data_IF_343973800940
#
_entry.id   IF_343973800940
#
_cell.length_a   1.000
_cell.length_b   1.000
_cell.length_c   1.000
_cell.angle_alpha   90.00
_cell.angle_beta   90.00
_cell.angle_gamma   90.00
#
_symmetry.space_group_name_H-M   'P 1'
#
loop_
_entity.id
_entity.type
_entity.pdbx_description
1 polymer ?
#
# COMPACT_ATOMS: atom_id res chain seq x y z
N UNK A 1 53.90 -55.15 32.51
CA UNK A 1 53.07 -55.48 33.99
C UNK A 1 52.10 -54.19 33.91
N UNK A 2 51.32 -54.34 32.64
CA UNK A 2 49.61 -55.05 33.10
C UNK A 2 49.25 -54.98 34.32
N UNK A 3 47.83 -54.44 34.58
CA UNK A 3 46.59 -54.46 35.50
C UNK A 3 46.22 -53.36 35.80
N UNK A 4 45.31 -52.59 36.09
CA UNK A 4 43.82 -53.39 35.84
C UNK A 4 43.14 -51.73 35.45
N UNK A 5 42.06 -51.63 34.81
CA UNK A 5 40.65 -51.86 34.73
C UNK A 5 40.12 -52.17 36.01
N UNK A 6 39.36 -50.76 36.03
CA UNK A 6 37.67 -50.90 37.09
C UNK A 6 36.75 -50.23 36.64
N UNK A 7 36.15 -50.71 35.70
CA UNK A 7 34.45 -50.54 35.25
C UNK A 7 33.65 -50.50 36.83
N UNK A 8 32.76 -49.14 36.81
CA UNK A 8 31.53 -49.66 37.48
C UNK A 8 30.71 -48.58 37.16
N UNK A 9 29.63 -49.33 36.55
CA UNK A 9 28.27 -48.33 35.92
C UNK A 9 27.73 -47.76 36.71
N UNK A 10 27.11 -46.31 36.90
CA UNK A 10 25.52 -46.21 37.54
C UNK A 10 25.24 -45.37 36.39
N UNK A 11 24.24 -46.20 35.67
CA UNK A 11 23.34 -45.40 35.29
C UNK A 11 22.49 -44.80 36.99
N UNK A 12 22.08 -43.72 36.63
CA UNK A 12 20.84 -43.01 37.13
C UNK A 12 20.05 -41.55 36.11
N UNK A 13 18.94 -42.32 35.73
CA UNK A 13 17.56 -41.64 34.97
C UNK A 13 17.26 -40.74 35.82
N UNK A 14 17.26 -39.60 35.79
CA UNK A 14 16.04 -38.66 36.22
C UNK A 14 15.89 -37.66 35.56
N UNK A 15 14.67 -37.20 34.68
CA UNK A 15 14.01 -36.00 34.59
C UNK A 15 14.32 -34.54 34.12
N UNK A 16 14.17 -34.49 32.68
CA UNK A 16 13.80 -33.40 32.01
C UNK A 16 13.29 -32.29 32.33
N UNK A 17 13.09 -31.49 33.27
CA UNK A 17 11.97 -30.31 33.73
C UNK A 17 12.38 -29.03 32.58
N UNK A 18 11.45 -29.15 31.52
CA UNK A 18 11.43 -28.02 30.43
C UNK A 18 11.12 -26.64 31.33
N UNK A 19 11.75 -25.72 30.48
CA UNK A 19 11.93 -24.24 30.77
C UNK A 19 11.88 -23.62 29.47
N UNK A 20 10.71 -23.88 28.65
CA UNK A 20 10.81 -22.59 27.72
C UNK A 20 11.12 -21.26 28.07
N UNK A 21 12.25 -20.80 28.01
CA UNK A 21 12.44 -19.36 27.89
C UNK A 21 12.21 -18.98 26.21
N UNK A 22 11.15 -18.50 25.67
CA UNK A 22 10.69 -17.85 25.05
C UNK A 22 11.29 -16.48 24.71
N UNK A 23 13.31 -16.73 24.19
CA UNK A 23 13.87 -15.92 24.15
C UNK A 23 12.89 -15.21 22.29
N UNK A 24 11.99 -14.13 22.71
CA UNK A 24 11.44 -12.77 21.52
C UNK A 24 12.50 -12.11 21.98
N UNK A 25 14.10 -12.08 21.86
CA UNK A 25 14.89 -10.99 21.04
C UNK A 25 13.58 -10.70 19.92
N UNK A 26 13.16 -9.49 20.24
CA UNK A 26 12.54 -8.54 19.46
C UNK A 26 14.24 -8.36 18.48
N UNK A 27 14.77 -9.16 17.73
CA UNK A 27 15.25 -8.78 16.17
C UNK A 27 14.83 -7.21 15.84
N UNK A 28 14.75 -6.19 16.76
CA UNK A 28 15.38 -4.49 15.85
C UNK A 28 15.92 -4.87 14.97
N UNK A 29 15.82 -5.91 13.66
CA UNK A 29 16.18 -5.92 12.34
C UNK A 29 17.06 -4.35 12.20
N UNK A 30 18.48 -4.21 12.63
CA UNK A 30 19.62 -3.59 12.38
C UNK A 30 19.20 -2.97 10.35
N UNK A 31 18.22 -2.37 10.50
CA UNK A 31 18.15 -1.86 9.17
C UNK A 31 19.54 -1.42 8.45
N UNK A 32 19.68 -2.12 7.40
CA UNK A 32 21.34 -2.02 6.81
C UNK A 32 21.01 -0.64 6.39
N UNK A 33 21.90 0.59 7.43
CA UNK A 33 21.49 1.91 6.98
C UNK A 33 21.81 2.03 5.94
N UNK A 34 21.18 2.25 4.98
CA UNK A 34 22.05 3.02 3.76
C UNK A 34 21.77 4.26 3.90
N UNK A 35 23.25 4.84 3.69
CA UNK A 35 23.28 6.03 3.83
C UNK A 35 22.64 6.94 2.73
N UNK A 36 21.69 8.23 3.19
CA UNK A 36 21.01 8.76 2.45
C UNK A 36 19.51 8.41 2.54
N UNK A 37 18.25 8.81 2.03
CA UNK A 37 17.08 9.33 1.46
C UNK A 37 16.74 7.88 1.02
N UNK A 38 15.57 6.70 1.83
CA UNK A 38 15.07 6.15 1.09
C UNK A 38 13.52 5.93 1.13
N UNK A 39 12.96 5.52 0.26
CA UNK A 39 11.32 5.63 -0.21
C UNK A 39 10.80 4.26 0.01
N UNK A 40 10.04 3.57 1.00
CA UNK A 40 9.42 2.80 0.92
C UNK A 40 7.93 2.71 1.33
N UNK A 41 7.27 2.13 -0.11
CA UNK A 41 6.04 2.20 -0.18
C UNK A 41 5.48 1.18 0.50
N UNK A 42 4.17 1.39 1.04
CA UNK A 42 3.23 0.26 2.09
C UNK A 42 2.67 -0.49 0.66
N UNK A 43 2.21 -0.27 -0.83
CA UNK A 43 1.94 -0.76 -1.65
C UNK A 43 2.27 0.25 -2.81
N UNK A 44 3.02 -0.65 -3.99
CA UNK A 44 2.85 0.16 -5.26
C UNK A 44 1.94 -0.30 -6.17
N UNK A 45 0.71 -0.57 -5.74
CA UNK A 45 -0.24 -1.01 -7.14
C UNK A 45 -1.66 -0.69 -6.19
N UNK A 46 -2.72 0.19 -6.61
CA UNK A 46 -4.18 0.17 -6.13
C UNK A 46 -5.19 -0.02 -7.09
N UNK A 47 -5.94 -0.77 -6.40
CA UNK A 47 -6.91 -1.68 -7.27
C UNK A 47 -8.37 -0.55 -7.20
N UNK A 48 -8.67 0.04 -8.47
CA UNK A 48 -10.34 0.74 -7.95
C UNK A 48 -11.48 -0.42 -7.68
N UNK A 49 -10.67 -1.54 -8.08
CA UNK A 49 -11.89 -2.55 -8.85
C UNK A 49 -12.87 -2.17 -9.58
N UNK A 50 -14.04 -2.61 -10.09
CA UNK A 50 -15.45 -2.22 -10.53
C UNK A 50 -15.45 -0.80 -10.50
N UNK A 51 -16.06 0.39 -10.54
CA UNK A 51 -16.17 1.60 -10.29
C UNK A 51 -17.46 1.69 -11.72
N UNK A 52 -18.09 3.16 -11.12
CA UNK A 52 -19.46 3.64 -12.26
C UNK A 52 -19.03 4.68 -12.64
N UNK A 53 -19.05 4.99 -13.77
CA UNK A 53 -18.77 6.78 -14.15
C UNK A 53 -18.80 7.29 -13.52
N UNK A 54 -17.51 8.42 -12.95
CA UNK A 54 -18.25 9.79 -12.14
C UNK A 54 -17.89 8.92 -10.79
N UNK A 55 -17.96 8.34 -10.35
CA UNK A 55 -17.33 7.48 -8.58
C UNK A 55 -15.83 8.51 -8.86
N UNK A 56 -15.65 8.29 -7.07
CA UNK A 56 -14.34 9.16 -6.57
C UNK A 56 -13.32 8.84 -7.59
N UNK A 57 -12.22 9.88 -7.86
CA UNK A 57 -11.30 9.99 -8.68
C UNK A 57 -10.53 9.50 -8.12
N UNK A 58 -9.62 9.51 -6.91
CA UNK A 58 -8.86 9.82 -6.05
C UNK A 58 -8.27 8.27 -5.43
N UNK A 59 -7.26 7.54 -5.19
CA UNK A 59 -6.18 6.93 -4.35
C UNK A 59 -5.42 7.38 -4.03
N UNK A 60 -4.92 6.93 -2.83
CA UNK A 60 -3.67 7.07 -1.96
C UNK A 60 -2.68 5.94 -2.00
N UNK A 61 -1.36 6.28 -2.24
CA UNK A 61 -0.06 5.48 -1.92
C UNK A 61 0.82 5.83 -0.97
N UNK A 62 0.75 5.16 0.62
CA UNK A 62 1.14 5.45 1.75
C UNK A 62 3.05 5.41 1.59
N UNK A 63 4.01 6.27 2.03
CA UNK A 63 5.21 5.82 2.10
C UNK A 63 5.83 6.56 3.53
N UNK A 64 6.99 5.77 3.51
CA UNK A 64 7.88 6.34 4.71
C UNK A 64 9.12 6.31 4.41
N UNK A 65 9.71 6.86 4.72
CA UNK A 65 10.95 7.97 4.23
C UNK A 65 12.33 6.38 5.15
N UNK A 66 12.48 5.67 4.71
CA UNK A 66 13.33 4.35 5.90
C UNK A 66 15.09 5.28 5.60
N UNK A 67 14.83 5.78 5.04
CA UNK A 67 16.66 5.99 5.34
C UNK A 67 17.50 6.96 6.16
N UNK A 68 18.15 7.57 6.32
CA UNK A 68 18.62 8.04 7.45
C UNK A 68 19.00 9.84 7.07
N UNK A 69 18.67 10.42 5.87
CA UNK A 69 18.56 11.66 5.72
C UNK A 69 17.01 11.94 5.01
N UNK A 70 16.97 13.16 4.69
CA UNK A 70 15.55 13.86 4.51
C UNK A 70 15.19 13.30 2.88
N UNK A 71 14.06 13.06 2.83
CA UNK A 71 13.34 12.81 1.37
C UNK A 71 12.73 14.03 0.53
N UNK A 72 13.39 14.14 -0.58
CA UNK A 72 12.72 14.96 -1.50
C UNK A 72 11.91 14.41 -2.82
N UNK A 73 10.68 14.70 -2.87
CA UNK A 73 10.35 14.45 -4.03
C UNK A 73 10.25 15.81 -5.31
N UNK A 74 11.17 14.96 -6.08
CA UNK A 74 11.16 16.49 -7.20
C UNK A 74 10.25 16.33 -8.36
N UNK A 75 9.65 15.17 -8.84
CA UNK A 75 8.50 15.52 -9.85
C UNK A 75 7.60 13.97 -9.30
N UNK A 76 6.43 14.38 -10.12
CA UNK A 76 5.09 13.32 -9.84
C UNK A 76 4.81 13.45 -11.56
N UNK A 77 4.96 12.34 -12.44
CA UNK A 77 4.12 12.29 -13.44
C UNK A 77 3.32 10.72 -14.13
N UNK A 78 2.11 11.13 -14.45
CA UNK A 78 1.23 10.17 -14.55
C UNK A 78 1.91 10.22 -16.33
N UNK A 79 0.99 8.61 -16.61
CA UNK A 79 1.34 7.94 -17.80
C UNK A 79 0.39 8.67 -19.20
N UNK A 80 -0.44 9.78 -18.54
CA UNK A 80 -1.27 10.39 -19.34
C UNK A 80 -2.00 10.98 -18.93
N UNK A 81 -2.59 12.19 -19.18
CA UNK A 81 -3.54 13.37 -18.84
C UNK A 81 -4.60 13.10 -17.73
N UNK A 82 -4.99 11.74 -18.26
CA UNK A 82 -6.33 10.89 -17.08
C UNK A 82 -5.75 10.38 -15.80
N UNK A 83 -4.00 10.58 -15.47
CA UNK A 83 -4.02 10.83 -14.18
C UNK A 83 -2.80 11.39 -14.04
N UNK A 84 -3.75 11.66 -12.70
CA UNK A 84 -2.68 13.51 -11.79
C UNK A 84 -2.03 12.69 -10.95
N UNK A 85 -1.02 12.81 -10.55
CA UNK A 85 -0.58 12.77 -9.24
C UNK A 85 -0.20 14.14 -8.46
N UNK A 86 -0.68 14.50 -7.25
CA UNK A 86 -0.57 14.95 -6.28
C UNK A 86 0.51 14.80 -4.63
N UNK A 87 1.64 15.02 -4.59
CA UNK A 87 2.54 14.88 -3.36
C UNK A 87 2.94 15.87 -3.05
N UNK A 88 3.46 15.78 -1.65
CA UNK A 88 4.44 16.49 -0.97
C UNK A 88 5.39 17.36 -1.11
N UNK A 89 5.27 19.00 -1.26
CA UNK A 89 6.77 19.45 -1.46
C UNK A 89 7.69 19.66 -0.79
N UNK A 90 7.44 19.44 0.75
CA UNK A 90 8.41 19.71 2.08
C UNK A 90 9.29 18.88 1.88
N UNK A 91 10.30 18.56 2.24
CA UNK A 91 11.45 17.42 2.88
C UNK A 91 10.57 16.59 3.82
N UNK A 92 10.82 15.23 3.40
CA UNK A 92 10.19 13.92 4.36
C UNK A 92 10.94 13.65 5.51
N UNK A 93 11.12 13.65 6.62
CA UNK A 93 12.09 13.42 7.49
C UNK A 93 12.63 11.86 7.79
N UNK A 94 13.57 11.48 8.30
CA UNK A 94 13.69 9.93 8.46
C UNK A 94 12.96 9.59 9.79
N UNK A 95 12.26 8.10 8.92
CA UNK A 95 11.12 7.69 9.74
C UNK A 95 9.73 7.96 9.33
N UNK A 96 9.27 9.51 8.87
CA UNK A 96 8.54 10.05 8.58
C UNK A 96 7.46 9.51 7.38
N UNK A 97 6.58 9.22 7.95
CA UNK A 97 5.36 8.60 6.47
C UNK A 97 4.98 10.13 5.46
N UNK A 98 4.56 9.66 4.80
CA UNK A 98 3.52 10.52 4.01
C UNK A 98 3.00 10.23 2.66
N UNK A 99 2.14 10.70 1.75
CA UNK A 99 0.91 10.17 1.16
C UNK A 99 1.07 10.74 -0.42
N UNK A 100 0.93 10.18 -1.51
CA UNK A 100 0.90 10.27 -2.94
C UNK A 100 -0.54 10.47 -3.19
N UNK A 101 -1.52 10.85 -3.24
CA UNK A 101 -2.81 11.31 -4.04
C UNK A 101 -3.02 11.40 -5.15
N UNK A 102 -3.30 10.25 -6.12
CA UNK A 102 -3.59 10.28 -7.64
C UNK A 102 -4.82 10.25 -8.16
N UNK A 103 -5.29 11.01 -8.65
CA UNK A 103 -6.73 11.36 -9.06
C UNK A 103 -6.62 10.59 -10.92
N UNK A 104 -7.40 9.87 -10.85
CA UNK A 104 -7.56 8.81 -12.12
C UNK A 104 -9.36 9.75 -13.11
N UNK A 105 -9.03 10.34 -14.26
CA UNK A 105 -10.43 10.29 -14.83
C UNK A 105 -11.60 9.00 -14.78
N UNK A 106 -12.67 8.89 -13.59
CA UNK A 106 -13.40 7.77 -13.95
C UNK A 106 -14.48 8.15 -14.80
N UNK A 107 -14.48 9.23 -15.66
CA UNK A 107 -15.77 9.33 -16.65
C UNK A 107 -14.73 8.26 -18.22
N UNK A 108 -13.70 7.74 -17.73
CA UNK A 108 -13.22 6.86 -18.89
C UNK A 108 -13.74 5.65 -18.75
N UNK A 109 -14.81 5.17 -19.61
CA UNK A 109 -15.35 3.59 -19.51
C UNK A 109 -14.33 2.21 -20.03
N UNK A 110 -14.62 1.16 -19.07
CA UNK A 110 -13.67 -0.23 -19.54
C UNK A 110 -12.33 0.13 -18.87
N UNK A 111 -11.62 -1.10 -18.50
CA UNK A 111 -10.54 -1.51 -18.16
C UNK A 111 -9.02 -0.67 -18.18
N UNK A 112 -8.52 -0.27 -17.51
CA UNK A 112 -7.56 0.78 -17.25
C UNK A 112 -6.23 -0.19 -16.08
N UNK A 113 -5.20 0.52 -16.60
CA UNK A 113 -3.86 0.06 -15.79
C UNK A 113 -3.22 1.20 -16.22
N UNK A 114 -2.89 1.93 -15.25
CA UNK A 114 -2.29 3.51 -15.40
C UNK A 114 -0.64 3.32 -14.52
N UNK A 115 0.53 4.19 -15.25
CA UNK A 115 1.66 4.15 -14.03
C UNK A 115 1.88 5.23 -13.95
N UNK A 116 2.00 6.15 -12.44
CA UNK A 116 3.32 7.26 -11.98
C UNK A 116 4.10 6.75 -12.05
N UNK A 117 5.25 8.01 -12.65
CA UNK A 117 6.62 7.56 -11.99
C UNK A 117 7.00 9.09 -11.34
N UNK A 118 7.66 8.90 -10.36
CA UNK A 118 8.71 9.50 -9.09
C UNK A 118 9.80 9.44 -9.43
N UNK A 119 10.18 10.93 -9.23
CA UNK A 119 11.59 11.01 -9.44
C UNK A 119 11.77 11.50 -7.60
N UNK A 120 13.04 10.88 -7.52
CA UNK A 120 13.60 11.64 -5.74
C UNK A 120 14.45 12.47 -6.17
N UNK A 121 15.34 12.85 -5.03
CA UNK A 121 17.15 11.98 -4.49
C UNK A 121 17.29 11.29 -3.70
N UNK A 122 16.56 10.17 -3.59
CA UNK A 122 17.05 8.71 -3.03
C UNK A 122 18.08 7.68 -3.79
N UNK A 123 18.09 8.13 -5.16
CA UNK A 123 18.75 7.40 -6.48
C UNK A 123 18.41 7.87 -7.60
N UNK A 124 18.80 7.42 -8.60
CA UNK A 124 18.81 7.60 -10.02
C UNK A 124 17.38 6.84 -10.72
N UNK A 125 17.16 5.62 -9.79
CA UNK A 125 16.30 4.63 -9.98
C UNK A 125 14.73 5.71 -9.57
N UNK A 126 13.97 5.24 -10.50
CA UNK A 126 13.03 6.32 -10.71
C UNK A 126 11.58 5.37 -9.97
N UNK A 127 10.95 5.65 -8.85
CA UNK A 127 9.94 5.05 -8.02
C UNK A 127 8.78 4.47 -9.12
N UNK A 128 8.07 3.66 -9.35
CA UNK A 128 6.58 3.33 -10.33
C UNK A 128 5.41 3.44 -9.45
N UNK A 129 4.34 3.86 -9.77
CA UNK A 129 2.87 3.37 -9.34
C UNK A 129 1.84 2.40 -9.75
N UNK A 130 1.18 2.21 -9.91
CA UNK A 130 0.17 1.57 -10.41
C UNK A 130 -1.40 1.67 -9.80
N UNK A 131 -2.14 2.26 -10.66
CA UNK A 131 -3.38 2.09 -10.65
C UNK A 131 -4.29 1.65 -11.38
N UNK A 132 -5.35 0.41 -11.03
CA UNK A 132 -5.55 0.13 -12.16
C UNK A 132 -7.25 0.08 -11.84
N UNK A 133 -8.36 -0.99 -12.85
CA UNK A 133 -9.42 -1.25 -12.47
C UNK A 133 -10.31 -0.77 -13.80
N UNK A 134 -11.72 -0.94 -13.57
CA UNK A 134 -12.81 -1.09 -14.74
C UNK A 134 -13.52 0.05 -14.41
N UNK A 135 -13.45 1.26 -15.58
CA UNK A 135 -15.07 1.45 -14.70
C UNK A 135 -16.30 1.49 -16.21
N UNK A 136 -17.59 1.19 -15.22
CA UNK A 136 -18.58 0.98 -16.08
C UNK A 136 -19.88 1.90 -16.22
N UNK A 137 -20.85 2.11 -16.90
CA UNK A 137 -21.71 2.78 -17.24
C UNK A 137 -22.38 3.04 -15.82
N UNK A 138 -23.06 4.23 -15.26
CA UNK A 138 -23.88 4.07 -14.50
C UNK A 138 -25.15 3.64 -15.00
N UNK A 139 -25.77 3.18 -14.08
CA UNK A 139 -27.32 2.70 -14.76
C UNK A 139 -28.09 3.78 -14.93
N UNK A 140 -28.76 4.01 -15.54
CA UNK A 140 -29.89 5.37 -15.10
C UNK A 140 -31.23 4.56 -14.21
N UNK A 141 -31.22 4.92 -12.91
CA UNK A 141 -32.29 5.09 -12.54
C UNK A 141 -33.47 5.17 -13.08
N UNK A 142 -34.52 5.06 -13.75
CA UNK A 142 -35.80 5.05 -14.31
C UNK A 142 -36.42 6.05 -13.69
N UNK A 143 -36.15 7.21 -14.37
CA UNK A 143 -36.77 8.67 -14.38
C UNK A 143 -38.28 8.09 -13.97
N UNK A 144 -38.79 8.63 -12.79
CA UNK A 144 -39.48 8.23 -12.18
C UNK A 144 -40.61 8.01 -12.58
N UNK A 145 -41.79 6.79 -12.51
CA UNK A 145 -42.98 6.85 -12.80
C UNK A 145 -43.78 7.40 -13.20
N UNK A 146 -44.39 8.29 -14.17
CA UNK A 146 -45.35 9.32 -13.74
C UNK A 146 -46.17 9.28 -12.65
N UNK A 147 -46.17 9.79 -11.30
CA UNK A 147 -47.16 9.79 -10.55
C UNK A 147 -48.27 10.26 -11.39
N UNK A 148 -49.38 9.12 -11.31
CA UNK A 148 -50.59 9.41 -11.71
C UNK A 148 -51.41 9.57 -10.35
N UNK A 149 -51.82 10.64 -10.16
CA UNK A 149 -52.64 11.44 -9.20
C UNK A 149 -53.39 11.80 -10.43
N UNK A 150 -54.86 10.98 -10.36
CA UNK A 150 -56.16 11.83 -10.96
C UNK A 150 -56.68 12.83 -10.14
N UNK A 151 -57.03 14.34 -10.79
CA UNK A 151 -58.48 14.32 -10.74
C UNK A 151 -58.99 15.11 -11.99
N UNK A 152 -59.37 14.45 -12.85
CA UNK A 152 -60.41 14.86 -14.01
C UNK A 152 -62.02 15.22 -13.98
N UNK A 153 -61.97 14.51 -12.89
CA UNK A 153 -63.75 14.24 -12.45
C UNK A 153 -63.91 16.16 -11.65
N UNK A 154 -63.99 17.52 -12.18
CA UNK A 154 -64.72 18.34 -12.01
C UNK A 154 -65.30 18.98 -13.12
N UNK A 155 -66.58 19.28 -13.73
CA UNK A 155 -67.46 19.91 -14.06
C UNK A 155 -68.80 19.83 -15.03
N UNK A 156 -70.01 19.34 -14.76
CA UNK A 156 -71.11 20.35 -15.03
C UNK A 156 -72.33 19.62 -15.01
#
# INVERSE_FOLDING_TARGET
MKKLLSALAMLLLVAAVGYSQDDVAATAQAADSQDGPVMAFETETVDYGVIEQGSDPYRVFKFTNTGNAPLIITNAKGSCGCTVPTYPKEPIGPGETSEIKVRYDTNRLGKFTKRVTLTTNAGEEKQMLTIQGEVVQKAEEPAGLPENEGNMFNNN
#
